data_IF_346513316196
#
_entry.id   IF_346513316196
#
_cell.length_a   1.000
_cell.length_b   1.000
_cell.length_c   1.000
_cell.angle_alpha   90.00
_cell.angle_beta   90.00
_cell.angle_gamma   90.00
#
_symmetry.space_group_name_H-M   'P 1'
#
loop_
_entity.id
_entity.type
_entity.pdbx_description
1 polymer ?
#
# COMPACT_ATOMS: atom_id res chain seq x y z
N UNK A 1 13.84 -15.43 -26.06
CA UNK A 1 14.38 -15.39 -24.20
C UNK A 1 12.92 -15.61 -24.22
N UNK A 2 12.74 -16.80 -22.88
CA UNK A 2 11.73 -17.52 -22.63
C UNK A 2 11.69 -16.90 -21.00
N UNK A 3 11.03 -15.91 -20.67
CA UNK A 3 10.72 -15.39 -19.65
C UNK A 3 9.66 -16.27 -18.78
N UNK A 4 11.04 -17.16 -17.19
CA UNK A 4 10.20 -18.09 -16.33
C UNK A 4 9.23 -17.83 -15.63
N UNK A 5 7.95 -17.85 -15.98
CA UNK A 5 6.88 -17.48 -15.60
C UNK A 5 7.02 -18.01 -13.78
N UNK A 6 7.32 -17.62 -13.02
CA UNK A 6 7.16 -18.34 -11.74
C UNK A 6 6.29 -19.24 -11.36
N UNK A 7 6.12 -19.89 -11.30
CA UNK A 7 4.90 -21.11 -10.74
C UNK A 7 4.40 -20.52 -9.72
N UNK A 8 3.08 -20.02 -9.64
CA UNK A 8 2.24 -19.70 -8.38
C UNK A 8 2.35 -20.99 -7.49
N UNK A 9 2.91 -20.74 -6.44
CA UNK A 9 2.78 -21.50 -5.02
C UNK A 9 1.15 -21.48 -4.39
N UNK A 10 0.19 -22.57 -4.40
CA UNK A 10 -1.10 -21.52 -3.98
C UNK A 10 -0.73 -20.62 -2.70
N UNK A 11 -1.58 -19.73 -2.63
CA UNK A 11 -1.59 -18.69 -1.70
C UNK A 11 -1.21 -19.43 -0.57
N UNK A 12 -0.63 -19.37 0.47
CA UNK A 12 -0.88 -19.84 2.04
C UNK A 12 -2.62 -19.21 2.15
N UNK A 13 -3.13 -19.93 3.05
CA UNK A 13 -4.71 -19.63 2.85
C UNK A 13 -4.94 -18.83 4.07
N UNK A 14 -4.97 -18.41 4.43
CA UNK A 14 -4.65 -17.68 5.78
C UNK A 14 -4.24 -16.21 5.19
N UNK A 15 -4.12 -15.43 4.48
CA UNK A 15 -3.44 -14.39 3.40
C UNK A 15 -5.36 -13.44 3.57
N UNK A 16 -4.69 -12.76 4.58
CA UNK A 16 -6.11 -11.47 4.61
C UNK A 16 -6.01 -9.91 5.35
N UNK A 17 -6.37 -9.22 4.59
CA UNK A 17 -5.57 -7.64 4.88
C UNK A 17 -6.29 -7.47 6.62
N UNK A 18 -7.36 -8.47 7.22
CA UNK A 18 -7.87 -8.36 8.74
C UNK A 18 -6.73 -9.01 9.30
N UNK A 19 -5.48 -9.53 8.96
CA UNK A 19 -4.48 -10.11 9.71
C UNK A 19 -3.03 -9.20 9.32
N UNK A 20 -3.15 -8.54 8.31
CA UNK A 20 -1.87 -8.05 7.90
C UNK A 20 -0.87 -6.87 8.75
N UNK A 21 -1.99 -6.45 9.56
CA UNK A 21 -1.73 -5.24 10.39
C UNK A 21 -1.65 -4.02 9.66
N UNK A 22 -2.23 -3.84 8.54
CA UNK A 22 -2.02 -2.95 7.59
C UNK A 22 -0.88 -2.50 6.65
N UNK A 23 0.61 -3.67 6.36
CA UNK A 23 1.59 -3.75 6.13
C UNK A 23 1.65 -2.50 5.00
N UNK A 24 0.70 -2.43 3.96
CA UNK A 24 0.52 -1.90 2.85
C UNK A 24 0.98 -0.14 3.28
N UNK A 25 0.39 -0.28 4.51
CA UNK A 25 0.05 1.41 4.81
C UNK A 25 1.43 2.26 5.86
N UNK A 26 2.52 1.26 5.51
CA UNK A 26 3.70 1.32 5.63
C UNK A 26 4.42 2.12 4.95
N UNK A 27 4.13 1.50 3.84
CA UNK A 27 5.31 1.79 2.68
C UNK A 27 4.92 2.87 2.42
N UNK A 28 6.02 3.85 1.53
CA UNK A 28 6.22 5.32 0.44
C UNK A 28 5.65 4.74 -0.50
N UNK A 29 4.38 5.86 -0.70
CA UNK A 29 4.21 5.60 -2.18
C UNK A 29 3.73 6.69 -2.71
N UNK A 30 4.47 6.86 -4.26
CA UNK A 30 4.36 8.08 -4.99
C UNK A 30 2.76 8.06 -5.35
N UNK A 31 2.35 9.37 -5.19
CA UNK A 31 1.10 9.61 -6.63
C UNK A 31 1.72 9.94 -8.01
N UNK A 32 1.16 8.69 -8.97
CA UNK A 32 1.19 9.00 -10.22
C UNK A 32 0.50 9.74 -10.95
N UNK A 33 -0.51 9.65 -10.54
CA UNK A 33 -1.74 10.19 -11.29
C UNK A 33 -3.00 10.45 -10.43
N UNK A 34 -4.12 11.56 -11.16
CA UNK A 34 -4.85 12.14 -10.42
C UNK A 34 -5.83 11.10 -10.44
N UNK A 35 -6.19 10.65 -8.85
CA UNK A 35 -7.00 9.07 -8.27
C UNK A 35 -7.88 10.06 -7.70
N UNK A 36 -8.27 11.22 -6.53
CA UNK A 36 -9.28 11.98 -5.87
C UNK A 36 -8.48 12.02 -4.50
N UNK A 37 -7.25 11.51 -4.57
CA UNK A 37 -6.46 11.21 -3.30
C UNK A 37 -7.00 13.11 -2.63
N UNK A 38 -7.33 13.41 -1.35
CA UNK A 38 -7.39 14.49 -0.64
C UNK A 38 -6.33 14.94 -0.30
N UNK A 39 -5.73 16.41 -0.26
CA UNK A 39 -4.88 17.31 -0.15
C UNK A 39 -4.44 16.57 1.57
N UNK A 40 -5.06 16.75 2.27
CA UNK A 40 -4.56 16.68 3.46
C UNK A 40 -3.84 15.52 3.59
N UNK A 41 -4.08 14.57 2.96
CA UNK A 41 -2.84 12.88 2.37
C UNK A 41 -2.15 12.99 1.52
N UNK A 42 -1.64 14.51 1.13
CA UNK A 42 -0.31 14.40 0.31
C UNK A 42 0.77 15.42 0.62
N UNK A 43 1.63 14.30 0.68
CA UNK A 43 3.08 15.43 0.96
C UNK A 43 3.49 15.77 -0.35
N UNK A 44 4.29 16.57 -0.20
CA UNK A 44 4.94 17.55 -1.83
C UNK A 44 6.23 17.84 -1.68
N UNK A 45 6.92 17.13 -2.50
CA UNK A 45 8.52 18.06 -2.50
C UNK A 45 8.78 18.91 -3.13
N UNK A 46 10.27 20.01 -3.00
CA UNK A 46 10.80 20.87 -4.07
C UNK A 46 10.77 21.07 -4.91
N UNK A 47 10.75 19.44 -5.62
CA UNK A 47 10.36 18.93 -7.27
C UNK A 47 9.08 18.99 -7.69
N UNK A 48 8.16 19.02 -7.08
CA UNK A 48 6.78 18.90 -7.26
C UNK A 48 6.10 17.61 -7.12
N UNK A 49 7.22 16.28 -6.85
CA UNK A 49 6.55 15.22 -6.63
C UNK A 49 5.99 14.96 -5.28
N UNK A 50 4.94 13.99 -6.09
CA UNK A 50 3.72 14.28 -4.88
C UNK A 50 3.97 12.37 -4.17
N UNK A 51 4.03 12.51 -2.72
CA UNK A 51 3.52 11.16 -2.13
C UNK A 51 2.31 10.92 -1.35
N UNK A 52 2.09 9.97 -0.50
CA UNK A 52 1.07 9.79 0.50
C UNK A 52 1.78 10.55 1.60
N UNK A 53 0.96 11.20 2.18
CA UNK A 53 1.53 11.88 3.82
C UNK A 53 1.71 10.67 4.81
N UNK A 54 3.04 10.77 5.03
CA UNK A 54 3.57 9.57 6.42
C UNK A 54 3.88 10.51 7.69
N UNK A 55 3.22 9.97 8.59
CA UNK A 55 2.81 10.43 9.68
C UNK A 55 4.49 9.48 10.77
N UNK A 56 4.69 10.34 11.90
CA UNK A 56 6.02 10.36 12.72
C UNK A 56 6.58 9.20 13.20
N UNK A 57 5.50 8.13 13.14
CA UNK A 57 5.19 6.59 13.65
C UNK A 57 5.77 6.09 12.15
N UNK A 58 5.71 5.84 11.08
CA UNK A 58 5.83 5.63 10.15
C UNK A 58 5.02 5.30 9.09
N UNK A 59 3.41 5.57 9.50
CA UNK A 59 2.85 5.31 8.54
C UNK A 59 2.02 6.01 8.14
N UNK A 60 1.04 5.85 7.14
CA UNK A 60 0.55 6.47 5.88
C UNK A 60 -0.94 7.34 6.67
N UNK A 61 -0.74 8.39 6.67
CA UNK A 61 -2.12 9.71 7.68
C UNK A 61 -3.50 9.27 7.27
N UNK A 62 -3.61 8.26 5.94
CA UNK A 62 -5.12 8.06 5.82
C UNK A 62 -5.07 6.55 6.14
N UNK A 63 -4.11 6.28 7.27
CA UNK A 63 -4.55 4.80 8.01
C UNK A 63 -5.52 5.19 9.23
N UNK A 64 -7.00 4.59 9.48
CA UNK A 64 -7.51 4.49 10.50
C UNK A 64 -6.81 3.61 11.31
N UNK A 65 -6.77 3.50 13.02
CA UNK A 65 -6.07 2.87 13.40
C UNK A 65 -6.15 2.07 14.64
N UNK A 66 -7.88 2.00 15.10
CA UNK A 66 -8.50 1.29 15.15
C UNK A 66 -9.07 -0.08 14.55
N UNK A 67 -9.28 0.12 12.93
CA UNK A 67 -9.32 -0.78 12.42
C UNK A 67 -8.30 -1.38 10.88
N UNK A 68 -7.44 -0.37 11.51
CA UNK A 68 -6.38 -0.71 9.99
C UNK A 68 -6.81 -1.15 8.91
N UNK A 69 -7.74 -0.01 8.37
CA UNK A 69 -8.38 -0.17 7.17
C UNK A 69 -7.95 1.49 6.57
N UNK A 70 -7.72 1.76 5.34
CA UNK A 70 -7.52 2.72 4.50
C UNK A 70 -9.21 3.98 4.79
N UNK A 71 -8.68 4.96 5.25
CA UNK A 71 -9.90 5.76 5.39
C UNK A 71 -10.71 6.15 3.74
N UNK A 72 -9.77 6.32 2.71
CA UNK A 72 -10.01 6.83 1.72
C UNK A 72 -9.94 5.93 0.55
N UNK A 73 -10.51 4.96 0.71
CA UNK A 73 -10.35 3.17 0.34
C UNK A 73 -10.96 3.29 -1.20
N UNK A 74 -12.08 4.33 -1.67
CA UNK A 74 -12.46 5.25 -3.26
C UNK A 74 -11.27 5.42 -3.75
N UNK A 75 -10.84 6.53 -2.99
CA UNK A 75 -10.07 7.40 -3.74
C UNK A 75 -8.40 7.46 -3.28
N UNK A 76 -8.32 6.37 -3.29
CA UNK A 76 -6.90 5.31 -3.02
C UNK A 76 -5.70 5.85 -4.39
N UNK A 77 -4.67 5.82 -4.27
CA UNK A 77 -3.68 6.27 -5.02
C UNK A 77 -3.57 4.92 -6.09
N UNK A 78 -3.18 5.19 -7.62
CA UNK A 78 -3.33 3.98 -8.35
C UNK A 78 -2.18 3.14 -7.72
N UNK A 79 -1.21 3.46 -7.11
CA UNK A 79 -0.31 1.95 -6.62
C UNK A 79 -0.75 1.38 -5.50
N UNK A 80 -1.72 1.79 -4.95
CA UNK A 80 -2.31 1.42 -3.59
C UNK A 80 -3.54 0.52 -4.12
N UNK A 81 -4.24 0.54 -5.13
CA UNK A 81 -5.15 -0.05 -6.27
C UNK A 81 -4.39 -0.97 -6.75
N UNK A 82 -3.41 -1.17 -7.13
CA UNK A 82 -2.52 -2.43 -8.00
C UNK A 82 -1.24 -3.40 -6.83
N UNK A 83 -1.72 -2.76 -5.67
CA UNK A 83 -1.30 -3.59 -4.17
C UNK A 83 -2.19 -4.51 -3.96
N UNK A 84 -2.26 -5.85 -4.73
CA UNK A 84 -3.08 -6.86 -4.87
C UNK A 84 -3.08 -7.79 -3.17
N UNK A 85 -4.28 -7.68 -2.48
CA UNK A 85 -3.88 -9.11 -1.13
C UNK A 85 -3.41 -10.16 -1.88
N UNK A 86 -2.19 -10.78 -1.22
CA UNK A 86 -2.06 -11.90 -1.78
C UNK A 86 -0.81 -11.85 -3.30
N UNK A 87 -0.62 -10.77 -3.90
CA UNK A 87 0.53 -10.86 -4.85
C UNK A 87 1.48 -10.74 -3.58
N UNK A 88 2.73 -11.20 -5.02
CA UNK A 88 4.13 -11.06 -4.52
C UNK A 88 4.58 -10.09 -3.48
N UNK A 89 4.29 -8.57 -3.94
CA UNK A 89 4.75 -7.44 -3.44
C UNK A 89 3.76 -7.64 -1.76
N UNK A 90 2.61 -8.43 -1.81
CA UNK A 90 1.79 -8.50 -0.30
C UNK A 90 2.56 -9.06 0.47
N UNK A 91 2.88 -10.59 0.02
CA UNK A 91 3.40 -11.84 0.17
C UNK A 91 4.95 -11.29 1.37
N UNK A 92 5.98 -10.28 0.29
CA UNK A 92 7.13 -10.09 0.40
C UNK A 92 6.94 -9.47 2.00
N UNK A 93 6.17 -7.89 1.30
CA UNK A 93 6.25 -7.01 2.68
C UNK A 93 5.67 -7.48 3.88
N UNK A 94 5.04 -8.88 4.08
CA UNK A 94 4.58 -9.02 5.14
C UNK A 94 5.71 -10.28 6.13
N UNK A 95 6.47 -10.94 5.16
CA UNK A 95 7.59 -11.30 5.79
C UNK A 95 8.42 -10.13 6.44
N UNK A 96 8.81 -9.38 5.77
CA UNK A 96 9.43 -8.15 6.43
C UNK A 96 8.67 -7.32 7.56
N UNK A 97 7.09 -7.40 7.64
CA UNK A 97 6.88 -6.10 8.79
C UNK A 97 5.85 -6.84 9.64
N UNK A 98 5.58 -8.27 9.72
CA UNK A 98 5.26 -9.02 10.93
C UNK A 98 5.53 -9.85 11.65
#
# INVERSE_FOLDING_TARGET
MIIPTRTSSPLPSNVSCSNCKACCCRLEVMIISDTGVPEEFIARDQHGSETMMRLNDGWCSALDRDTLMCTIYENRPWICREFEMGSNECLDERVELL
#
